data_IF_835640808964
#
_entry.id   IF_835640808964
#
_cell.length_a   1.000
_cell.length_b   1.000
_cell.length_c   1.000
_cell.angle_alpha   90.00
_cell.angle_beta   90.00
_cell.angle_gamma   90.00
#
_symmetry.space_group_name_H-M   'P 1'
#
loop_
_entity.id
_entity.type
_entity.pdbx_description
1 polymer ?
#
# COMPACT_ATOMS: atom_id res chain seq x y z
N UNK A 1 -7.89 -16.00 4.78
CA UNK A 1 -6.35 -14.77 4.72
C UNK A 1 -6.65 -13.75 3.69
N UNK A 2 -5.92 -12.61 4.35
CA UNK A 2 -6.16 -11.59 3.80
C UNK A 2 -5.80 -11.52 2.49
N UNK A 3 -6.77 -10.33 1.37
CA UNK A 3 -6.40 -10.11 0.23
C UNK A 3 -5.30 -9.43 0.10
N UNK A 4 -3.98 -9.53 -0.63
CA UNK A 4 -3.12 -9.43 -1.73
C UNK A 4 -3.14 -8.22 -2.37
N UNK A 5 -4.40 -8.00 -2.98
CA UNK A 5 -4.52 -6.97 -4.65
C UNK A 5 -5.99 -6.91 -4.72
N UNK A 6 -6.13 -5.91 -5.56
CA UNK A 6 -7.32 -5.36 -5.84
C UNK A 6 -8.06 -6.66 -6.49
N UNK A 7 -7.48 -7.23 -7.46
CA UNK A 7 -8.11 -8.36 -8.30
C UNK A 7 -8.66 -9.22 -7.21
N UNK A 8 -7.70 -9.48 -6.42
CA UNK A 8 -8.90 -10.79 -5.51
C UNK A 8 -9.43 -10.18 -4.18
N UNK A 9 -9.63 -9.19 -4.09
CA UNK A 9 -10.70 -8.61 -3.51
C UNK A 9 -11.85 -8.47 -4.30
N UNK A 10 -12.03 -8.26 -5.56
CA UNK A 10 -13.14 -8.11 -7.00
C UNK A 10 -13.45 -9.34 -6.68
N UNK A 11 -12.46 -10.80 -6.84
CA UNK A 11 -12.75 -12.16 -6.73
C UNK A 11 -13.78 -12.29 -5.25
N UNK A 12 -13.40 -11.85 -4.32
CA UNK A 12 -14.04 -11.87 -3.45
C UNK A 12 -15.42 -11.16 -3.42
N UNK A 13 -15.68 -10.12 -3.54
CA UNK A 13 -16.75 -9.38 -3.55
C UNK A 13 -18.03 -10.40 -4.53
N UNK A 14 -17.60 -10.60 -5.51
CA UNK A 14 -17.98 -11.41 -6.47
C UNK A 14 -19.23 -12.68 -6.06
N UNK A 15 -18.17 -13.45 -4.55
CA UNK A 15 -18.54 -14.49 -3.84
C UNK A 15 -19.41 -14.25 -2.46
N UNK A 16 -19.37 -13.05 -2.73
CA UNK A 16 -20.30 -12.45 -1.19
C UNK A 16 -21.29 -12.75 -1.32
N UNK A 17 -22.27 -13.09 0.10
CA UNK A 17 -23.18 -13.65 -0.17
C UNK A 17 -23.82 -13.41 1.53
N UNK A 18 -25.20 -12.81 1.32
CA UNK A 18 -26.24 -12.27 2.49
C UNK A 18 -27.13 -13.11 2.92
N UNK A 19 -26.46 -14.10 4.05
CA UNK A 19 -27.93 -14.25 5.01
C UNK A 19 -29.11 -13.87 4.72
N UNK A 20 -29.99 -14.66 4.10
CA UNK A 20 -31.76 -14.26 4.55
C UNK A 20 -32.23 -14.49 5.57
N UNK A 21 -33.08 -13.73 6.06
CA UNK A 21 -33.86 -14.24 7.42
C UNK A 21 -35.07 -14.81 6.93
N UNK A 22 -35.84 -15.33 7.62
CA UNK A 22 -37.19 -15.81 8.11
C UNK A 22 -38.41 -15.34 6.94
N UNK A 23 -38.56 -14.08 7.37
CA UNK A 23 -39.65 -13.25 6.28
C UNK A 23 -38.89 -11.98 5.91
N UNK A 24 -38.78 -11.55 5.45
CA UNK A 24 -38.32 -10.74 4.39
C UNK A 24 -37.16 -10.33 4.47
N UNK A 25 -36.07 -9.66 3.69
CA UNK A 25 -34.65 -9.26 3.51
C UNK A 25 -33.77 -9.98 3.71
N UNK A 26 -32.07 -9.41 4.28
CA UNK A 26 -31.21 -9.88 4.86
C UNK A 26 -30.89 -9.75 6.29
N UNK A 27 -30.06 -10.31 6.56
CA UNK A 27 -29.52 -10.43 7.93
C UNK A 27 -28.38 -9.40 8.06
N UNK A 28 -28.81 -8.37 8.73
CA UNK A 28 -28.28 -6.72 9.08
C UNK A 28 -26.75 -7.31 9.62
N UNK A 29 -26.69 -8.50 10.43
CA UNK A 29 -25.75 -8.71 11.17
C UNK A 29 -24.94 -9.51 10.73
N UNK A 30 -25.32 -10.44 9.54
CA UNK A 30 -24.73 -10.84 8.36
C UNK A 30 -23.66 -9.89 7.10
N UNK A 31 -24.90 -8.65 7.01
CA UNK A 31 -24.39 -7.71 6.35
C UNK A 31 -23.32 -6.91 6.61
N UNK A 32 -22.97 -6.86 8.04
CA UNK A 32 -21.96 -5.61 8.52
C UNK A 32 -20.82 -6.66 8.78
N UNK A 33 -20.79 -7.99 9.33
CA UNK A 33 -20.02 -8.95 9.60
C UNK A 33 -19.18 -8.67 8.13
N UNK A 34 -19.94 -9.30 6.87
CA UNK A 34 -19.37 -9.53 5.60
C UNK A 34 -18.63 -7.62 5.17
N UNK A 35 -19.24 -6.64 5.22
CA UNK A 35 -18.11 -5.66 5.10
C UNK A 35 -17.16 -5.07 6.13
N UNK A 36 -17.37 -5.69 7.21
CA UNK A 36 -15.70 -5.64 7.87
C UNK A 36 -14.74 -6.34 7.67
N UNK A 37 -14.88 -7.61 7.03
CA UNK A 37 -14.50 -8.61 6.79
C UNK A 37 -13.69 -7.97 5.07
N UNK A 38 -14.60 -7.35 4.10
CA UNK A 38 -13.82 -6.63 2.77
C UNK A 38 -13.20 -5.46 3.23
N UNK A 39 -13.93 -5.02 4.38
CA UNK A 39 -12.85 -3.54 4.74
C UNK A 39 -10.98 -4.11 5.44
N UNK A 40 -11.09 -5.26 6.06
CA UNK A 40 -10.11 -5.68 6.31
C UNK A 40 -9.07 -6.50 5.32
N UNK A 41 -9.43 -6.82 4.24
CA UNK A 41 -9.46 -7.53 2.71
C UNK A 41 -8.47 -6.19 1.93
N UNK A 42 -9.42 -4.70 2.11
CA UNK A 42 -8.76 -3.49 1.31
C UNK A 42 -7.83 -3.31 2.31
N UNK A 43 -7.71 -2.53 3.35
CA UNK A 43 -6.97 -2.44 4.56
C UNK A 43 -5.35 -3.44 4.36
N UNK A 44 -5.24 -4.53 4.32
CA UNK A 44 -4.08 -5.51 4.23
C UNK A 44 -3.72 -5.43 3.21
N UNK A 45 -4.73 -5.13 1.57
CA UNK A 45 -3.81 -4.74 0.59
C UNK A 45 -2.83 -3.78 0.03
N UNK A 46 -2.91 -2.55 1.13
CA UNK A 46 -2.97 -1.26 0.91
C UNK A 46 -1.82 -1.21 1.91
N UNK A 47 -2.23 -1.96 2.53
CA UNK A 47 -0.51 -1.69 4.08
C UNK A 47 0.63 -2.26 3.45
N UNK A 48 0.56 -3.71 2.40
CA UNK A 48 1.31 -4.09 2.21
C UNK A 48 1.92 -3.04 1.22
N UNK A 49 1.36 -2.78 0.18
CA UNK A 49 1.69 -1.58 -0.95
C UNK A 49 2.02 -0.49 -0.82
N UNK A 50 1.65 0.67 0.83
CA UNK A 50 2.29 1.58 1.11
C UNK A 50 3.40 0.94 2.00
N UNK A 51 3.45 0.27 2.66
CA UNK A 51 5.05 0.07 2.79
C UNK A 51 6.27 -0.58 2.12
N UNK A 52 5.79 -1.07 0.56
CA UNK A 52 6.53 -1.98 -0.24
C UNK A 52 7.18 0.08 -1.15
N UNK A 53 6.33 0.71 -0.79
CA UNK A 53 6.66 2.10 -1.90
C UNK A 53 7.24 3.16 -0.80
N UNK A 54 7.14 3.04 0.25
CA UNK A 54 7.87 3.65 0.76
C UNK A 54 9.33 3.37 1.37
N UNK A 55 9.69 1.91 1.18
CA UNK A 55 10.65 1.50 1.40
C UNK A 55 11.84 2.33 -0.15
N UNK A 56 10.91 1.75 -1.10
CA UNK A 56 11.34 2.75 -2.24
C UNK A 56 11.64 3.98 -2.65
N UNK A 57 10.43 4.29 -2.02
CA UNK A 57 11.14 6.32 -1.79
C UNK A 57 12.25 6.36 -0.76
N UNK A 58 12.71 5.82 0.28
CA UNK A 58 13.72 6.10 1.29
C UNK A 58 14.74 5.42 0.48
N UNK A 59 14.92 4.43 -0.47
CA UNK A 59 16.03 4.17 -1.43
C UNK A 59 16.32 5.15 -2.15
N UNK A 60 15.45 5.56 -3.10
CA UNK A 60 15.65 6.88 -4.07
C UNK A 60 16.09 7.83 -3.50
N UNK A 61 15.65 8.31 -1.92
CA UNK A 61 15.75 9.62 -1.39
C UNK A 61 17.69 9.47 -1.18
N UNK A 62 17.97 8.12 -0.39
CA UNK A 62 19.37 7.86 0.10
C UNK A 62 19.94 7.84 -1.47
N UNK A 63 20.01 7.66 -2.27
CA UNK A 63 20.81 7.65 -3.39
C UNK A 63 20.77 8.76 -4.15
N UNK A 64 19.81 10.01 -3.65
CA UNK A 64 20.12 11.72 -4.10
C UNK A 64 20.69 12.26 -3.48
N UNK A 65 20.79 11.43 -1.78
CA UNK A 65 21.75 12.06 -0.82
C UNK A 65 22.86 12.28 -1.09
N UNK A 66 23.34 10.89 -1.65
CA UNK A 66 24.42 10.37 -2.11
C UNK A 66 25.32 11.25 -3.19
N UNK A 67 24.40 11.25 -4.17
CA UNK A 67 24.67 11.70 -5.55
C UNK A 67 24.93 13.83 -5.18
N UNK A 68 24.47 13.89 -4.55
CA UNK A 68 23.93 15.68 -3.85
C UNK A 68 25.48 15.55 -3.06
N UNK A 69 25.99 14.70 -2.27
CA UNK A 69 27.40 14.85 -1.47
C UNK A 69 28.31 14.56 -2.26
N UNK A 70 28.54 13.50 -3.66
CA UNK A 70 29.65 13.68 -5.01
C UNK A 70 29.67 14.72 -5.37
N UNK A 71 28.44 15.50 -5.58
CA UNK A 71 28.42 16.40 -6.33
C UNK A 71 28.93 17.78 -5.86
N UNK A 72 28.65 17.90 -4.35
CA UNK A 72 29.65 18.92 -3.71
C UNK A 72 30.97 18.62 -3.36
N UNK A 73 31.74 17.76 -3.10
CA UNK A 73 32.51 17.06 -2.73
C UNK A 73 33.79 17.32 -4.18
N UNK A 74 33.09 16.70 -5.61
CA UNK A 74 33.43 17.07 -6.64
C UNK A 74 33.97 18.61 -7.12
N UNK A 75 32.84 19.27 -6.76
CA UNK A 75 32.81 21.25 -7.13
C UNK A 75 33.93 21.61 -5.81
N UNK A 76 34.18 21.35 -4.72
CA UNK A 76 34.97 21.94 -3.62
C UNK A 76 36.27 21.68 -4.20
N UNK A 77 36.87 20.32 -4.62
CA UNK A 77 38.03 20.00 -5.08
C UNK A 77 38.53 20.23 -6.73
N UNK A 78 37.15 20.95 -7.82
CA UNK A 78 37.63 21.95 -8.29
C UNK A 78 38.10 23.21 -8.60
N UNK A 79 37.44 24.07 -7.47
CA UNK A 79 38.04 25.45 -6.99
C UNK A 79 39.36 25.55 -6.33
N UNK A 80 39.29 23.85 -5.27
CA UNK A 80 41.28 24.44 -5.14
C UNK A 80 42.15 23.65 -6.28
N UNK A 81 41.74 23.30 -6.93
CA UNK A 81 42.77 23.01 -8.38
C UNK A 81 42.65 25.07 -9.26
N UNK A 82 42.16 25.43 -8.76
CA UNK A 82 42.70 26.88 -9.85
C UNK A 82 42.79 27.84 -8.90
N UNK A 83 43.29 28.11 -8.03
CA UNK A 83 44.11 28.64 -7.36
C UNK A 83 45.50 28.61 -7.22
#
# INVERSE_FOLDING_TARGET
>A
MAAKSMEEIAGQLTKLHFRKKLIGGVDEADVWKQIELLQADYRAAFETQETYFQALLDERDDMIDRLESQLDEAGEAGDETEE
#
